data_IF_840988757468
#
_entry.id   IF_840988757468
#
_cell.length_a   1.000
_cell.length_b   1.000
_cell.length_c   1.000
_cell.angle_alpha   90.00
_cell.angle_beta   90.00
_cell.angle_gamma   90.00
#
_symmetry.space_group_name_H-M   'P 1'
#
loop_
_entity.id
_entity.type
_entity.pdbx_description
1 polymer ?
#
# COMPACT_ATOMS: atom_id res chain seq x y z
N UNK A 1 -15.69 -26.33 31.48
CA UNK A 1 -15.22 -25.12 31.44
C UNK A 1 -13.91 -24.75 31.25
N UNK A 2 -12.70 -25.20 32.03
CA UNK A 2 -11.45 -24.90 31.82
C UNK A 2 -11.02 -25.00 30.59
N UNK A 3 -11.33 -25.94 29.98
CA UNK A 3 -10.86 -26.49 28.55
C UNK A 3 -11.39 -26.09 27.39
N UNK A 4 -13.01 -25.47 27.64
CA UNK A 4 -13.54 -24.27 26.76
C UNK A 4 -12.98 -22.89 26.54
N UNK A 5 -12.46 -22.34 27.70
CA UNK A 5 -11.50 -21.36 28.06
C UNK A 5 -10.15 -21.08 26.79
N UNK A 6 -10.00 -22.46 27.29
CA UNK A 6 -8.20 -22.74 27.07
C UNK A 6 -8.44 -22.26 24.98
N UNK A 7 -9.42 -23.05 24.75
CA UNK A 7 -9.73 -23.68 23.32
C UNK A 7 -10.18 -21.94 22.54
N UNK A 8 -11.34 -21.26 22.99
CA UNK A 8 -11.19 -20.07 23.06
C UNK A 8 -9.74 -18.98 22.50
N UNK A 9 -9.07 -18.53 23.73
CA UNK A 9 -8.02 -18.12 23.45
C UNK A 9 -7.23 -18.35 22.77
N UNK A 10 -7.02 -19.95 22.61
CA UNK A 10 -6.19 -19.96 21.45
C UNK A 10 -6.87 -19.75 20.20
N UNK A 11 -7.85 -19.74 19.86
CA UNK A 11 -8.53 -19.36 18.79
C UNK A 11 -8.36 -17.73 18.85
N UNK A 12 -8.48 -17.28 19.59
CA UNK A 12 -8.45 -15.48 19.35
C UNK A 12 -6.92 -15.20 18.88
N UNK A 13 -5.65 -15.47 19.42
CA UNK A 13 -4.46 -15.67 19.40
C UNK A 13 -4.04 -15.73 17.98
N UNK A 14 -4.53 -17.11 17.69
CA UNK A 14 -4.32 -17.46 16.30
C UNK A 14 -5.25 -16.70 15.35
N UNK A 15 -6.27 -16.13 15.16
CA UNK A 15 -6.70 -14.95 14.13
C UNK A 15 -6.39 -13.76 14.48
N UNK A 16 -5.65 -13.73 15.76
CA UNK A 16 -5.09 -12.14 15.89
C UNK A 16 -3.39 -12.06 14.84
N UNK A 17 -2.47 -13.42 15.09
CA UNK A 17 -1.49 -13.48 14.37
C UNK A 17 -1.81 -13.54 12.82
N UNK A 18 -2.83 -14.11 12.33
CA UNK A 18 -3.09 -14.56 10.83
C UNK A 18 -3.14 -12.98 10.40
N UNK A 19 -3.93 -11.69 11.15
CA UNK A 19 -4.04 -10.43 10.50
C UNK A 19 -3.59 -9.25 11.16
N UNK A 20 -2.69 -9.40 11.74
CA UNK A 20 -1.65 -8.42 12.81
C UNK A 20 -0.71 -8.63 12.11
N UNK A 21 0.18 -9.33 11.82
CA UNK A 21 1.49 -10.03 10.42
C UNK A 21 0.93 -9.27 9.37
N UNK A 22 0.31 -9.75 8.64
CA UNK A 22 0.38 -9.71 6.75
C UNK A 22 -0.31 -7.65 7.10
N UNK A 23 -1.24 -7.23 8.26
CA UNK A 23 -1.58 -5.77 7.89
C UNK A 23 -0.34 -4.75 8.37
N UNK A 24 0.29 -5.19 9.40
CA UNK A 24 2.00 -4.56 9.29
C UNK A 24 2.59 -4.88 8.28
N UNK A 25 3.06 -6.05 8.08
CA UNK A 25 3.77 -5.90 6.48
C UNK A 25 3.06 -4.73 5.65
N UNK A 26 1.96 -4.77 5.09
CA UNK A 26 1.19 -4.02 4.20
C UNK A 26 1.35 -2.48 4.60
N UNK A 27 1.14 -2.22 6.02
CA UNK A 27 1.59 -1.09 6.30
C UNK A 27 3.32 -0.24 5.60
N UNK A 28 4.04 -1.46 6.06
CA UNK A 28 5.31 -0.99 5.61
C UNK A 28 5.58 -0.69 4.33
N UNK A 29 5.50 -1.83 3.86
CA UNK A 29 4.85 -1.67 2.37
C UNK A 29 4.67 -0.17 1.53
N UNK A 30 3.27 0.12 2.11
CA UNK A 30 2.67 1.14 2.01
C UNK A 30 3.54 2.92 2.11
N UNK A 31 4.26 2.53 3.53
CA UNK A 31 5.31 3.87 3.46
C UNK A 31 6.18 4.04 2.92
N UNK A 32 6.97 2.71 2.26
CA UNK A 32 7.92 2.34 1.21
C UNK A 32 7.86 3.08 -0.14
N UNK A 33 6.32 2.78 -0.78
CA UNK A 33 6.12 3.20 -1.59
C UNK A 33 5.49 5.05 -1.39
N UNK A 34 5.50 5.08 -0.03
CA UNK A 34 5.41 6.62 -0.12
C UNK A 34 7.00 7.39 -0.44
N UNK A 35 7.60 6.63 0.64
CA UNK A 35 8.61 7.25 0.27
C UNK A 35 9.44 7.33 -1.30
N UNK A 36 9.05 6.60 -1.74
CA UNK A 36 9.33 6.89 -3.40
C UNK A 36 9.12 7.90 -4.42
N UNK A 37 7.77 8.41 -3.45
CA UNK A 37 6.66 9.73 -4.63
C UNK A 37 7.43 11.05 -4.74
N UNK A 38 7.90 10.90 -5.64
CA UNK A 38 8.70 12.30 -5.89
C UNK A 38 7.60 13.62 -5.60
N UNK A 39 8.33 14.65 -4.76
CA UNK A 39 7.71 15.36 -4.51
C UNK A 39 6.81 16.74 -5.55
N UNK A 40 7.34 16.78 -6.63
CA UNK A 40 7.03 16.78 -7.86
C UNK A 40 5.30 17.13 -8.33
N UNK A 41 5.31 15.51 -8.28
CA UNK A 41 4.18 14.81 -8.84
C UNK A 41 3.26 14.59 -7.06
N UNK A 42 3.24 15.32 -6.55
CA UNK A 42 2.46 14.65 -4.98
C UNK A 42 1.07 14.59 -4.98
N UNK A 43 0.33 15.95 -6.12
CA UNK A 43 -0.93 15.69 -6.30
C UNK A 43 -1.71 14.83 -7.01
N UNK A 44 -0.71 14.25 -7.66
CA UNK A 44 -1.05 13.01 -8.80
C UNK A 44 -1.72 11.88 -7.75
N UNK A 45 -0.37 11.37 -6.32
CA UNK A 45 -0.54 10.19 -5.62
C UNK A 45 -1.88 10.59 -4.94
N UNK A 46 -1.96 11.91 -4.36
CA UNK A 46 -3.18 12.45 -2.94
C UNK A 46 -4.50 11.03 -3.56
N UNK A 47 -5.23 11.24 -4.09
CA UNK A 47 -6.20 10.65 -4.34
C UNK A 47 -5.83 9.04 -4.04
N UNK A 48 -4.58 8.42 -4.71
CA UNK A 48 -4.30 6.93 -4.70
C UNK A 48 -4.03 6.94 -3.26
N UNK A 49 -3.08 7.54 -2.38
CA UNK A 49 -2.93 7.34 -1.04
C UNK A 49 -3.59 6.85 -0.24
N UNK A 50 -5.28 8.13 -0.13
CA UNK A 50 -6.14 8.04 -0.11
C UNK A 50 -7.31 6.88 0.07
N UNK A 51 -7.31 6.28 -1.07
CA UNK A 51 -7.35 4.76 -0.96
C UNK A 51 -7.11 3.66 -0.38
N UNK A 52 -5.35 3.86 -0.31
CA UNK A 52 -4.62 2.79 0.05
C UNK A 52 -5.53 3.09 1.82
N UNK A 53 -5.20 4.63 2.77
CA UNK A 53 -5.74 4.77 3.66
C UNK A 53 -7.12 4.08 4.30
N UNK A 54 -7.95 4.65 3.31
CA UNK A 54 -9.29 3.75 3.44
C UNK A 54 -9.54 2.78 3.48
N UNK A 55 -8.90 1.57 2.55
CA UNK A 55 -8.85 0.30 2.71
C UNK A 55 -8.17 -0.41 3.90
N UNK A 56 -7.41 0.22 4.27
CA UNK A 56 -6.44 -0.48 5.72
C UNK A 56 -7.57 -0.04 6.73
N UNK A 57 -8.10 1.26 7.22
CA UNK A 57 -8.58 1.80 8.15
C UNK A 57 -9.41 0.36 8.92
N UNK A 58 -9.96 -0.03 8.03
CA UNK A 58 -11.06 -1.17 8.74
C UNK A 58 -10.29 -2.03 9.63
N UNK A 59 -8.98 -2.60 8.96
CA UNK A 59 -7.94 -2.89 9.76
C UNK A 59 -7.33 -2.87 10.97
N UNK A 60 -7.61 -1.47 11.15
CA UNK A 60 -6.99 -0.70 11.96
C UNK A 60 -8.19 -0.61 13.54
N UNK A 61 -9.33 -0.92 13.42
CA UNK A 61 -10.37 -0.78 14.51
C UNK A 61 -9.89 -2.10 14.96
N UNK A 62 -10.15 -2.04 16.17
CA UNK A 62 -10.17 -3.82 16.84
C UNK A 62 -11.91 -4.39 17.18
N UNK A 63 -12.94 -3.37 16.50
CA UNK A 63 -13.77 -4.02 16.91
C UNK A 63 -14.56 -4.51 15.49
N UNK A 64 -13.95 -4.15 14.29
CA UNK A 64 -14.12 -4.58 12.74
C UNK A 64 -13.09 -6.57 12.60
N UNK A 65 -12.35 -6.09 13.37
CA UNK A 65 -11.34 -7.97 13.36
C UNK A 65 -12.41 -8.90 14.04
N UNK A 66 -13.22 -8.63 14.50
CA UNK A 66 -14.39 -10.18 14.74
C UNK A 66 -15.24 -10.19 13.95
N UNK A 67 -15.70 -9.73 13.00
CA UNK A 67 -16.14 -9.51 11.76
C UNK A 67 -15.78 -9.32 10.65
N UNK A 68 -14.94 -9.39 10.23
CA UNK A 68 -14.52 -9.22 9.20
C UNK A 68 -13.62 -10.50 7.94
N UNK A 69 -14.25 -10.19 7.23
CA UNK A 69 -13.62 -11.75 6.31
C UNK A 69 -11.86 -11.79 6.48
N UNK A 70 -11.15 -11.86 6.59
CA UNK A 70 -10.17 -11.87 6.55
C UNK A 70 -9.38 -11.83 5.16
N UNK A 71 -9.69 -13.14 4.98
CA UNK A 71 -8.95 -13.26 3.31
C UNK A 71 -9.92 -12.14 2.64
N UNK A 72 -10.52 -11.54 2.38
CA UNK A 72 -11.32 -10.80 1.57
C UNK A 72 -10.48 -9.15 1.58
N UNK A 73 -10.63 -8.90 3.13
CA UNK A 73 -10.09 -7.45 3.24
C UNK A 73 -8.84 -7.59 2.70
N UNK A 74 -7.48 -9.00 3.05
CA UNK A 74 -6.64 -8.76 2.66
C UNK A 74 -6.00 -7.93 0.99
N UNK A 75 -6.91 -9.05 0.29
CA UNK A 75 -6.93 -9.00 -1.04
C UNK A 75 -7.41 -7.49 -1.38
N UNK A 76 -8.47 -7.20 -0.56
CA UNK A 76 -8.77 -5.76 -1.32
C UNK A 76 -7.30 -4.97 -0.66
N UNK A 77 -6.61 -4.22 0.20
CA UNK A 77 -5.35 -4.22 0.49
C UNK A 77 -4.14 -3.79 -0.68
N UNK A 78 -4.38 -5.34 -0.71
CA UNK A 78 -3.22 -6.08 -1.80
C UNK A 78 -3.53 -5.25 -3.35
N UNK A 79 -4.44 -5.30 -3.21
CA UNK A 79 -4.95 -4.80 -4.90
C UNK A 79 -4.83 -3.40 -4.85
N UNK A 80 -5.45 -2.37 -3.59
CA UNK A 80 -5.30 -0.98 -4.12
C UNK A 80 -3.68 -0.12 -4.03
N UNK A 81 -3.07 -1.09 -2.85
CA UNK A 81 -1.41 -1.24 -2.84
C UNK A 81 -0.53 -1.65 -4.27
N UNK A 82 -0.96 -2.34 -4.94
CA UNK A 82 -0.32 -2.64 -6.42
C UNK A 82 -0.36 -1.64 -7.30
N UNK A 83 -1.70 -1.14 -6.92
CA UNK A 83 -2.51 -0.11 -8.10
C UNK A 83 -1.03 1.03 -7.88
N UNK A 84 -1.45 0.79 -6.55
CA UNK A 84 -0.49 2.39 -6.39
C UNK A 84 0.79 2.13 -6.76
N UNK A 85 1.59 1.28 -6.20
CA UNK A 85 3.20 1.20 -7.01
C UNK A 85 2.86 1.15 -8.55
N UNK A 86 2.31 0.66 -9.57
CA UNK A 86 2.21 0.57 -10.67
C UNK A 86 2.09 1.70 -11.21
N UNK A 87 1.33 3.10 -10.36
CA UNK A 87 1.01 4.69 -10.74
C UNK A 87 2.45 5.10 -10.19
N UNK A 88 3.59 4.67 -9.35
CA UNK A 88 4.96 4.99 -8.79
C UNK A 88 5.37 4.98 -9.88
N UNK A 89 5.37 3.49 -10.66
CA UNK A 89 6.53 3.27 -11.58
C UNK A 89 6.57 3.67 -13.05
N UNK A 90 5.09 3.81 -13.38
CA UNK A 90 5.00 4.50 -14.48
C UNK A 90 4.86 6.03 -14.71
N UNK A 91 4.72 7.04 -13.25
CA UNK A 91 5.19 7.86 -13.15
C UNK A 91 6.72 8.21 -13.26
N UNK A 92 7.45 7.41 -12.42
CA UNK A 92 8.91 7.54 -12.31
C UNK A 92 9.59 7.43 -14.34
N UNK A 93 8.86 5.96 -15.05
CA UNK A 93 9.20 5.91 -16.33
C UNK A 93 9.19 6.97 -17.21
N UNK A 94 7.62 8.07 -16.96
CA UNK A 94 7.59 9.14 -17.38
C UNK A 94 8.60 10.54 -17.37
N UNK A 95 8.98 10.32 -16.22
CA UNK A 95 9.71 11.28 -15.84
C UNK A 95 11.27 10.84 -16.34
N UNK A 96 12.14 9.63 -15.79
CA UNK A 96 13.40 9.61 -15.99
C UNK A 96 13.92 9.23 -17.54
N UNK A 97 13.01 8.55 -18.29
CA UNK A 97 13.14 7.82 -19.55
C UNK A 97 12.60 8.26 -20.55
N UNK A 98 11.44 9.68 -20.34
CA UNK A 98 10.46 10.14 -21.13
C UNK A 98 11.20 11.68 -21.21
N UNK A 99 10.74 12.39 -20.47
CA UNK A 99 10.75 13.52 -19.91
C UNK A 99 12.41 13.90 -19.92
N UNK A 100 13.26 13.47 -18.95
CA UNK A 100 14.44 14.26 -18.79
C UNK A 100 15.89 13.74 -19.70
N UNK A 101 15.27 12.58 -19.87
CA UNK A 101 16.06 11.82 -21.56
C UNK A 101 15.84 12.69 -22.77
N UNK A 102 15.09 12.98 -23.03
CA UNK A 102 14.37 14.15 -24.49
C UNK A 102 14.76 15.39 -23.71
N UNK A 103 14.83 16.18 -22.81
CA UNK A 103 14.98 17.56 -22.15
C UNK A 103 16.40 17.76 -22.34
N UNK A 104 17.36 16.44 -21.90
CA UNK A 104 18.64 16.86 -22.14
C UNK A 104 19.31 16.52 -23.41
N UNK A 105 18.66 15.52 -24.67
CA UNK A 105 18.98 15.44 -25.96
C UNK A 105 18.42 16.91 -26.50
N UNK A 106 17.74 17.72 -26.49
CA UNK A 106 17.61 18.86 -26.71
C UNK A 106 18.40 20.15 -26.38
N UNK A 107 19.01 19.87 -24.88
CA UNK A 107 19.72 20.55 -24.47
C UNK A 107 21.18 20.67 -25.14
N UNK A 108 21.64 19.33 -25.63
CA UNK A 108 22.89 18.49 -26.16
C UNK A 108 23.00 19.15 -27.55
N UNK A 109 21.87 19.20 -28.41
CA UNK A 109 21.61 19.67 -29.86
C UNK A 109 22.52 20.68 -29.88
N UNK A 110 23.11 20.55 -30.77
CA UNK A 110 23.94 22.06 -31.86
C UNK A 110 23.09 22.37 -32.56
N UNK A 111 22.72 23.58 -32.69
CA UNK A 111 21.69 24.38 -34.01
C UNK A 111 22.51 24.68 -34.51
N UNK A 112 22.45 24.56 -35.79
CA UNK A 112 23.95 24.68 -37.09
C UNK A 112 24.24 26.40 -37.38
#
# INVERSE_FOLDING_TARGET
>A
MLSENTRVRAKIQTTFEQLYVPLVAKLMLSENTRVKIQTTFEQLYVPHVAKVDEAILPGLDILCWKSLNIDTYLGCVDKTLVDLELLVDRVKDLVEFRIDAVLQEMSNSTLC
#
